data_IF_004082520070
#
_entry.id   IF_004082520070
#
_cell.length_a   1.000
_cell.length_b   1.000
_cell.length_c   1.000
_cell.angle_alpha   90.00
_cell.angle_beta   90.00
_cell.angle_gamma   90.00
#
_symmetry.space_group_name_H-M   'P 1'
#
loop_
_entity.id
_entity.type
_entity.pdbx_description
1 polymer ?
#
# COMPACT_ATOMS: atom_id res chain seq x y z
N UNK A 1 -3.74 -11.14 11.35
CA UNK A 1 -4.37 -9.63 11.34
C UNK A 1 -3.15 -8.44 9.90
N UNK A 2 -3.38 -8.03 9.24
CA UNK A 2 -2.23 -7.06 8.54
C UNK A 2 -3.10 -5.59 8.72
N UNK A 3 -1.96 -4.52 9.68
CA UNK A 3 -2.21 -3.51 10.05
C UNK A 3 -1.20 -2.50 8.91
N UNK A 4 -1.53 -1.62 8.32
CA UNK A 4 -1.02 -0.77 7.16
C UNK A 4 -1.18 0.66 7.63
N UNK A 5 -0.24 1.51 7.70
CA UNK A 5 -0.50 2.92 7.97
C UNK A 5 -0.12 3.55 6.89
N UNK A 6 -1.52 4.24 6.34
CA UNK A 6 -1.56 5.54 4.92
C UNK A 6 -2.08 6.34 6.05
N UNK A 7 -1.21 7.65 5.35
CA UNK A 7 -0.85 9.16 5.80
C UNK A 7 -2.37 9.87 5.18
N UNK A 8 -3.06 9.73 4.58
CA UNK A 8 -3.90 10.27 3.72
C UNK A 8 -5.12 9.46 3.41
N UNK A 9 -6.10 10.26 3.47
CA UNK A 9 -7.56 9.67 3.26
C UNK A 9 -8.01 9.54 1.46
N UNK A 10 -7.48 10.22 0.75
CA UNK A 10 -7.54 9.66 -0.39
C UNK A 10 -6.49 8.25 -0.91
N UNK A 11 -6.47 7.63 0.05
CA UNK A 11 -5.93 6.00 -0.37
C UNK A 11 -6.95 5.09 0.06
N UNK A 12 -7.27 4.22 -0.44
CA UNK A 12 -8.39 3.55 -0.30
C UNK A 12 -7.46 1.83 0.12
N UNK A 13 -7.69 0.93 1.17
CA UNK A 13 -6.97 -0.25 1.70
C UNK A 13 -7.96 -1.74 0.88
N UNK A 14 -7.63 -2.29 1.08
CA UNK A 14 -8.47 -3.30 0.48
C UNK A 14 -7.79 -4.66 1.37
N UNK A 15 -8.22 -5.76 1.65
CA UNK A 15 -7.62 -6.70 2.36
C UNK A 15 -8.23 -8.30 1.10
N UNK A 16 -7.23 -8.75 0.96
CA UNK A 16 -8.03 -10.32 0.81
C UNK A 16 -7.54 -11.51 0.87
N UNK A 17 -8.13 -12.34 1.34
CA UNK A 17 -7.78 -13.25 2.22
C UNK A 17 -7.87 -14.48 1.13
N UNK A 18 -6.57 -15.20 0.60
CA UNK A 18 -6.10 -16.43 0.01
C UNK A 18 -5.72 -17.55 0.95
N UNK A 19 -5.74 -18.45 0.03
CA UNK A 19 -5.32 -20.09 0.57
C UNK A 19 -4.32 -19.87 1.17
N UNK A 20 -3.24 -18.77 0.23
CA UNK A 20 -1.37 -19.46 1.09
C UNK A 20 -1.20 -18.10 1.88
N UNK A 21 -2.48 -16.96 1.98
CA UNK A 21 -1.95 -15.93 3.04
C UNK A 21 -3.21 -14.42 3.15
N UNK A 22 -2.79 -13.61 3.90
CA UNK A 22 -3.49 -12.16 3.63
C UNK A 22 -3.10 -11.17 2.70
N UNK A 23 -3.88 -10.80 1.73
CA UNK A 23 -3.52 -9.57 0.99
C UNK A 23 -3.53 -7.98 1.46
N UNK A 24 -2.77 -7.21 1.62
CA UNK A 24 -3.23 -5.75 2.01
C UNK A 24 -2.79 -4.56 0.50
N UNK A 25 -4.04 -4.88 -0.11
CA UNK A 25 -3.76 -3.47 -1.31
C UNK A 25 -4.27 -2.37 -0.89
N UNK A 26 -3.30 -1.22 -1.64
CA UNK A 26 -3.20 0.30 -1.10
C UNK A 26 -3.39 1.06 -2.56
N UNK A 27 -4.57 1.19 -2.74
CA UNK A 27 -5.15 2.33 -4.27
C UNK A 27 -4.99 3.74 -4.29
N UNK A 28 -4.43 4.83 -4.95
CA UNK A 28 -4.36 5.87 -5.34
C UNK A 28 -4.78 6.16 -5.81
N UNK A 29 -5.55 7.27 -6.73
CA UNK A 29 -6.31 7.71 -7.49
C UNK A 29 -6.22 9.17 -7.93
N UNK A 30 -5.35 9.46 -9.31
CA UNK A 30 -4.89 10.84 -9.70
C UNK A 30 -3.09 10.81 -8.69
N UNK A 31 -2.42 9.88 -8.60
CA UNK A 31 -1.36 9.98 -8.20
C UNK A 31 -0.66 11.61 -8.55
N UNK A 32 -0.03 11.71 -7.09
CA UNK A 32 0.93 13.38 -7.54
C UNK A 32 2.01 12.97 -6.08
N UNK A 33 3.35 13.95 -7.17
CA UNK A 33 4.38 13.76 -6.89
C UNK A 33 4.74 13.83 -4.72
N UNK A 34 3.43 14.62 -4.69
CA UNK A 34 3.42 14.40 -3.09
C UNK A 34 3.04 13.37 -2.04
N UNK A 35 2.68 12.29 -2.81
CA UNK A 35 2.18 10.53 -2.41
C UNK A 35 3.15 9.76 -2.53
N UNK A 36 4.68 10.59 -2.39
CA UNK A 36 5.72 9.48 -2.53
C UNK A 36 6.26 9.77 -1.05
N UNK A 37 6.36 8.84 -0.68
CA UNK A 37 6.51 8.38 1.22
C UNK A 37 6.49 6.74 1.38
N UNK A 38 7.29 6.46 2.51
CA UNK A 38 7.36 5.02 3.18
C UNK A 38 5.77 4.90 3.73
N UNK A 39 5.70 3.58 3.31
CA UNK A 39 4.47 3.06 3.97
C UNK A 39 5.15 1.70 4.99
N UNK A 40 4.50 1.67 6.03
CA UNK A 40 4.71 0.59 6.76
C UNK A 40 3.15 -0.21 7.42
N UNK A 41 3.39 -1.54 7.01
CA UNK A 41 2.30 -2.52 7.56
C UNK A 41 2.91 -3.31 8.66
N UNK A 42 2.56 -3.97 9.31
CA UNK A 42 2.61 -5.00 10.27
C UNK A 42 1.55 -5.96 10.02
N UNK A 43 1.87 -7.48 9.45
CA UNK A 43 0.75 -8.24 10.15
C UNK A 43 1.51 -9.24 11.95
N UNK A 44 0.27 -9.54 12.34
CA UNK A 44 0.64 -10.10 13.69
C UNK A 44 -0.67 -11.34 13.66
N UNK A 45 0.13 -12.29 14.67
CA UNK A 45 -0.71 -13.40 14.69
C UNK A 45 -0.76 -13.64 16.44
N UNK A 46 -0.90 -14.80 16.96
CA UNK A 46 -1.16 -15.61 18.10
C UNK A 46 0.78 -15.62 18.82
N UNK A 47 1.22 -16.06 17.62
CA UNK A 47 3.15 -16.40 17.44
C UNK A 47 4.37 -15.21 17.46
N UNK A 48 3.82 -14.41 16.79
CA UNK A 48 4.74 -13.06 16.77
C UNK A 48 3.71 -11.97 15.80
N UNK A 49 5.20 -11.20 15.13
CA UNK A 49 5.13 -10.13 14.40
C UNK A 49 6.06 -9.93 13.52
N UNK A 50 5.48 -9.40 12.20
CA UNK A 50 6.33 -8.87 11.20
C UNK A 50 6.05 -7.54 10.52
N UNK A 51 7.21 -6.98 10.64
CA UNK A 51 7.24 -5.44 10.16
C UNK A 51 7.46 -5.08 8.51
N UNK A 52 6.75 -4.98 7.42
CA UNK A 52 7.32 -4.52 6.27
C UNK A 52 6.75 -2.94 5.92
N UNK A 53 8.05 -2.77 4.96
CA UNK A 53 7.92 -1.23 4.78
C UNK A 53 8.26 -1.09 2.96
N UNK A 54 7.34 -0.33 2.04
CA UNK A 54 7.35 0.10 1.32
C UNK A 54 7.56 1.25 0.58
N UNK A 55 8.69 1.68 -0.07
CA UNK A 55 8.71 3.18 -0.55
C UNK A 55 8.33 3.34 -1.62
N UNK A 56 7.31 4.44 -1.88
CA UNK A 56 6.60 5.02 -3.07
C UNK A 56 7.07 5.81 -3.80
N UNK A 57 7.55 5.76 -5.17
CA UNK A 57 8.11 6.85 -6.00
C UNK A 57 7.57 7.19 -6.92
N UNK A 58 6.88 8.61 -7.32
CA UNK A 58 6.26 9.27 -8.11
C UNK A 58 7.04 9.94 -8.51
N UNK A 59 7.14 9.54 -10.02
CA UNK A 59 8.47 10.08 -11.31
C UNK A 59 6.71 10.97 -11.95
N UNK A 60 6.41 12.44 -12.56
CA UNK A 60 6.01 12.55 -13.53
C UNK A 60 6.48 12.20 -14.82
N UNK A 61 5.45 11.27 -15.73
CA UNK A 61 5.67 11.08 -17.50
C UNK A 61 5.16 11.88 -17.68
N UNK A 62 5.87 12.38 -18.77
CA UNK A 62 5.54 13.69 -19.75
C UNK A 62 4.04 13.39 -20.53
N UNK A 63 3.73 12.25 -20.42
CA UNK A 63 2.62 11.84 -21.59
C UNK A 63 1.18 11.08 -20.98
N UNK A 64 1.03 10.96 -19.71
CA UNK A 64 -0.38 10.74 -19.03
C UNK A 64 -0.87 10.96 -17.90
N UNK A 65 -2.04 11.79 -18.19
CA UNK A 65 -2.64 12.62 -17.22
C UNK A 65 -3.41 11.99 -16.67
N UNK A 66 -3.76 10.42 -16.51
CA UNK A 66 -4.29 9.89 -15.35
C UNK A 66 -4.30 9.43 -14.66
N UNK A 67 -2.78 8.59 -14.00
CA UNK A 67 -2.26 7.71 -12.91
C UNK A 67 -3.34 7.60 -12.11
N UNK A 68 -3.61 5.74 -11.71
CA UNK A 68 -3.69 5.31 -10.51
C UNK A 68 -2.89 4.38 -10.63
N UNK A 69 -2.36 4.46 -9.22
CA UNK A 69 -1.43 2.80 -8.62
C UNK A 69 -2.07 2.58 -7.65
N UNK A 70 -1.63 0.98 -7.68
CA UNK A 70 -2.29 -0.05 -6.48
C UNK A 70 -1.00 -0.55 -6.28
N UNK A 71 -0.95 -1.19 -5.26
CA UNK A 71 0.40 -1.60 -4.12
C UNK A 71 0.21 -2.94 -3.47
N UNK A 72 0.53 -3.74 -3.80
CA UNK A 72 0.01 -5.00 -3.07
C UNK A 72 1.52 -5.67 -1.83
N UNK A 73 0.82 -5.79 -0.97
CA UNK A 73 1.08 -6.17 0.57
C UNK A 73 1.44 -7.17 0.64
N UNK A 74 2.80 -7.85 0.67
CA UNK A 74 2.13 -9.56 1.20
C UNK A 74 2.98 -10.01 2.42
N UNK A 75 2.77 -10.78 3.38
CA UNK A 75 3.32 -10.95 4.50
C UNK A 75 3.89 -12.89 4.61
#
# INVERSE_FOLDING_TARGET
>A
MINCVFPKRRYSKRQYDHHDGLTSQMSIHSVRREDSSVFSCRASNRYGQDDSTVELVVQEEFSNPSSSVSVDIDF
#
